data_IF_060925526156
#
_entry.id   IF_060925526156
#
_cell.length_a   1.000
_cell.length_b   1.000
_cell.length_c   1.000
_cell.angle_alpha   90.00
_cell.angle_beta   90.00
_cell.angle_gamma   90.00
#
_symmetry.space_group_name_H-M   'P 1'
#
loop_
_entity.id
_entity.type
_entity.pdbx_description
1 polymer ?
#
# COMPACT_ATOMS: atom_id res chain seq x y z
N UNK A 1 29.40 -8.03 2.54
CA UNK A 1 30.05 -7.89 1.20
C UNK A 1 28.95 -7.52 0.35
N UNK A 2 27.69 -6.87 0.94
CA UNK A 2 27.18 -6.49 -0.28
C UNK A 2 26.75 -4.64 -0.13
N UNK A 3 26.94 -3.83 0.95
CA UNK A 3 27.59 -2.62 0.78
C UNK A 3 28.33 -1.80 -0.25
N UNK A 4 29.31 -2.90 -0.72
CA UNK A 4 29.94 -2.34 -1.52
C UNK A 4 29.32 -2.38 -3.11
N UNK A 5 28.63 -3.26 -3.17
CA UNK A 5 27.49 -3.60 -4.52
C UNK A 5 26.46 -2.46 -4.29
N UNK A 6 25.84 -2.25 -2.89
CA UNK A 6 24.50 -0.83 -2.99
C UNK A 6 25.63 0.15 -3.41
N UNK A 7 26.72 0.68 -3.33
CA UNK A 7 27.01 1.83 -3.78
C UNK A 7 27.40 1.98 -4.73
N UNK A 8 28.22 0.68 -5.50
CA UNK A 8 28.58 0.56 -6.51
C UNK A 8 27.12 0.57 -8.27
N UNK A 9 26.36 0.27 -7.62
CA UNK A 9 25.05 0.50 -8.11
C UNK A 9 24.22 2.10 -7.71
N UNK A 10 24.17 2.15 -6.70
CA UNK A 10 23.65 3.92 -6.22
C UNK A 10 24.85 4.67 -7.29
N UNK A 11 25.63 4.76 -7.23
CA UNK A 11 27.54 5.42 -8.12
C UNK A 11 26.84 5.52 -9.43
N UNK A 12 26.28 4.16 -9.88
CA UNK A 12 26.18 4.07 -11.03
C UNK A 12 24.93 5.09 -11.76
N UNK A 13 23.67 5.42 -10.93
CA UNK A 13 22.91 5.74 -11.52
C UNK A 13 22.93 7.00 -11.34
N UNK A 14 23.13 7.82 -9.96
CA UNK A 14 23.66 8.77 -9.58
C UNK A 14 24.05 9.95 -10.36
N UNK A 15 23.83 11.28 -10.47
CA UNK A 15 24.54 12.25 -11.38
C UNK A 15 24.33 11.71 -12.97
N UNK A 16 23.51 10.91 -13.35
CA UNK A 16 22.52 11.06 -14.48
C UNK A 16 21.68 11.65 -14.79
N UNK A 17 21.00 11.98 -16.09
CA UNK A 17 19.72 13.09 -16.34
C UNK A 17 19.25 11.89 -17.31
N UNK A 18 17.93 11.32 -16.54
CA UNK A 18 17.01 10.77 -17.56
C UNK A 18 15.54 11.51 -18.22
N UNK A 19 15.64 11.02 -18.78
CA UNK A 19 13.98 11.28 -19.38
C UNK A 19 13.01 10.51 -18.92
N UNK A 20 12.06 10.84 -18.52
CA UNK A 20 11.08 9.71 -18.12
C UNK A 20 9.87 9.56 -19.06
N UNK A 21 9.56 9.00 -19.48
CA UNK A 21 8.22 8.55 -20.89
C UNK A 21 7.20 9.06 -20.25
N UNK A 22 6.27 9.58 -21.06
CA UNK A 22 4.88 10.17 -21.18
C UNK A 22 4.40 9.04 -20.50
N UNK A 23 3.36 9.28 -19.51
CA UNK A 23 2.85 8.26 -18.71
C UNK A 23 1.29 9.05 -18.92
N UNK A 24 0.78 10.18 -19.50
CA UNK A 24 -0.47 10.81 -19.53
C UNK A 24 -1.72 9.70 -20.49
N UNK A 25 -1.28 9.48 -21.98
CA UNK A 25 -1.66 8.48 -22.70
C UNK A 25 -2.79 7.27 -22.11
N UNK A 26 -2.16 7.15 -20.73
CA UNK A 26 -2.99 6.00 -20.33
C UNK A 26 -3.97 6.33 -19.61
N UNK A 27 -3.79 7.52 -18.78
CA UNK A 27 -4.70 8.07 -17.36
C UNK A 27 -5.65 9.08 -17.51
N UNK A 28 -5.14 9.88 -19.01
CA UNK A 28 -5.47 11.69 -18.42
C UNK A 28 -6.86 12.13 -18.94
N UNK A 29 -7.39 10.75 -19.69
CA UNK A 29 -8.72 10.95 -20.43
C UNK A 29 -10.13 10.27 -19.14
N UNK A 30 -9.42 9.55 -18.24
CA UNK A 30 -10.06 9.14 -17.12
C UNK A 30 -9.70 9.48 -15.80
N UNK A 31 -8.49 11.04 -15.69
CA UNK A 31 -8.85 11.50 -14.61
C UNK A 31 -9.59 12.31 -14.21
N UNK A 32 -10.38 12.36 -13.01
CA UNK A 32 -10.99 13.12 -11.76
C UNK A 32 -10.83 13.32 -10.33
N UNK A 33 -11.05 14.44 -10.12
CA UNK A 33 -10.50 14.95 -8.96
C UNK A 33 -11.95 15.14 -7.82
N UNK A 34 -12.00 15.04 -6.96
CA UNK A 34 -12.85 14.99 -6.07
C UNK A 34 -13.80 16.30 -5.82
N UNK A 35 -14.21 16.76 -6.17
CA UNK A 35 -15.04 18.48 -5.85
C UNK A 35 -15.17 18.60 -4.37
N UNK A 36 -14.94 17.98 -3.31
CA UNK A 36 -15.02 17.87 -2.10
C UNK A 36 -13.07 17.99 -1.77
N UNK A 37 -12.03 17.98 -2.55
CA UNK A 37 -10.80 18.17 -2.43
C UNK A 37 -10.47 19.54 -1.53
N UNK A 38 -10.98 20.81 -1.87
CA UNK A 38 -10.47 21.90 -1.45
C UNK A 38 -10.57 22.15 0.61
N UNK A 39 -12.46 21.49 0.40
CA UNK A 39 -12.85 21.30 1.71
C UNK A 39 -12.10 19.76 2.42
N UNK A 40 -11.21 19.29 1.93
CA UNK A 40 -10.39 18.27 2.81
C UNK A 40 -9.52 18.61 3.04
N UNK A 41 -8.97 19.51 2.39
CA UNK A 41 -7.38 20.11 2.44
C UNK A 41 -7.07 20.64 4.67
N UNK A 42 -8.49 21.21 4.87
CA UNK A 42 -8.09 21.75 6.48
C UNK A 42 -8.18 20.50 7.40
N UNK A 43 -9.17 19.43 6.93
CA UNK A 43 -9.50 18.14 7.41
C UNK A 43 -7.97 17.30 7.50
N UNK A 44 -7.43 17.05 6.14
CA UNK A 44 -6.17 16.44 6.40
C UNK A 44 -4.80 17.31 7.52
N UNK A 45 -4.93 18.55 7.03
CA UNK A 45 -3.80 19.45 7.61
C UNK A 45 -3.94 19.29 9.38
N UNK A 46 -4.97 19.31 9.99
CA UNK A 46 -5.13 18.51 11.35
C UNK A 46 -5.16 17.70 11.69
N UNK A 47 -5.10 16.89 10.64
CA UNK A 47 -4.44 15.37 11.08
C UNK A 47 -3.20 15.14 11.41
N UNK A 48 -2.43 16.13 9.92
CA UNK A 48 -0.81 16.22 10.28
C UNK A 48 -0.54 16.68 11.87
N UNK A 49 -0.89 17.99 11.63
CA UNK A 49 -0.44 18.42 12.95
C UNK A 49 -1.02 17.62 14.19
N UNK A 50 -1.84 16.91 14.73
CA UNK A 50 -2.28 15.97 15.58
C UNK A 50 -1.28 15.23 15.96
N UNK A 51 -0.35 14.32 14.55
CA UNK A 51 0.31 12.96 14.24
C UNK A 51 1.56 13.15 14.11
N UNK A 52 2.06 14.60 14.08
CA UNK A 52 3.66 14.98 13.77
C UNK A 52 4.11 16.32 14.40
N UNK A 53 4.58 15.54 15.60
CA UNK A 53 5.05 16.79 16.07
C UNK A 53 6.34 17.70 16.01
N UNK A 54 6.76 17.06 14.76
CA UNK A 54 8.27 17.90 14.06
C UNK A 54 7.63 18.58 13.26
N UNK A 55 8.14 19.96 13.36
CA UNK A 55 7.55 20.94 12.04
C UNK A 55 7.99 20.60 10.82
N UNK A 56 9.65 20.61 10.83
CA UNK A 56 10.04 20.38 9.65
C UNK A 56 9.28 18.68 8.89
N UNK A 57 9.06 17.83 9.38
CA UNK A 57 8.55 16.95 9.00
C UNK A 57 7.04 16.73 8.55
N UNK A 58 6.68 17.87 9.32
CA UNK A 58 4.92 18.19 8.83
C UNK A 58 5.30 19.51 7.59
N UNK A 59 6.06 20.07 7.85
CA UNK A 59 5.75 21.12 6.39
C UNK A 59 6.39 20.46 5.39
N UNK A 60 7.24 19.20 5.95
CA UNK A 60 7.35 18.50 4.13
C UNK A 60 6.25 17.57 3.82
N UNK A 61 5.44 17.16 4.42
CA UNK A 61 4.43 15.92 4.93
C UNK A 61 2.87 17.08 4.12
N UNK A 62 2.70 18.09 4.41
CA UNK A 62 1.92 18.81 3.75
C UNK A 62 2.38 19.36 2.50
N UNK A 63 3.59 19.21 1.78
CA UNK A 63 4.02 19.40 0.43
C UNK A 63 3.49 18.20 0.14
N UNK A 64 2.97 16.60 0.45
CA UNK A 64 2.44 15.81 -0.03
C UNK A 64 1.28 15.79 -0.25
N UNK A 65 0.59 16.77 -0.23
CA UNK A 65 -0.83 17.11 -0.56
C UNK A 65 -1.47 15.76 -0.60
N UNK A 66 -1.88 14.94 0.78
CA UNK A 66 -2.78 13.86 1.17
C UNK A 66 -4.47 14.44 0.75
N UNK A 67 -4.59 15.76 0.49
CA UNK A 67 -6.30 16.00 0.17
C UNK A 67 -6.30 15.68 -1.46
N UNK A 68 -5.31 15.90 -2.13
CA UNK A 68 -5.15 15.34 -3.27
C UNK A 68 -5.82 14.25 -3.49
N UNK A 69 -4.35 13.08 -2.94
CA UNK A 69 -4.41 11.48 -2.77
C UNK A 69 -5.44 11.42 -2.95
N UNK A 70 -6.56 11.07 -1.41
CA UNK A 70 -7.62 10.88 -1.49
C UNK A 70 -8.49 11.32 -2.26
N UNK A 71 -8.74 12.69 -2.92
CA UNK A 71 -9.80 13.21 -3.95
C UNK A 71 -9.37 12.24 -5.13
N UNK A 72 -8.20 11.88 -5.65
CA UNK A 72 -7.53 11.43 -7.00
C UNK A 72 -8.09 10.34 -6.91
N UNK A 73 -7.61 9.22 -5.62
CA UNK A 73 -8.06 7.86 -6.09
C UNK A 73 -9.18 7.74 -5.64
N UNK A 74 -10.30 8.41 -4.69
CA UNK A 74 -11.80 8.55 -4.87
C UNK A 74 -12.44 9.72 -5.31
N UNK A 75 -12.66 10.03 -6.93
CA UNK A 75 -13.14 11.17 -7.21
C UNK A 75 -15.14 10.81 -6.93
N UNK A 76 -15.29 10.08 -6.96
CA UNK A 76 -16.79 10.30 -6.61
C UNK A 76 -16.88 9.86 -4.95
N UNK A 77 -16.12 9.31 -3.99
CA UNK A 77 -16.73 9.23 -2.72
C UNK A 77 -17.65 10.46 -2.10
N UNK A 78 -18.40 10.28 -1.22
CA UNK A 78 -18.78 11.18 -0.23
C UNK A 78 -17.89 11.69 0.49
N UNK A 79 -18.57 13.31 1.11
CA UNK A 79 -17.26 14.01 1.85
C UNK A 79 -17.34 13.29 3.04
N UNK A 80 -18.07 12.17 3.85
CA UNK A 80 -17.49 11.19 5.28
C UNK A 80 -17.22 10.00 4.80
N UNK A 81 -16.87 9.66 3.65
CA UNK A 81 -16.23 8.38 3.22
C UNK A 81 -14.98 8.83 2.55
N UNK A 82 -14.99 9.76 2.11
CA UNK A 82 -13.70 10.53 1.72
C UNK A 82 -12.45 10.72 2.43
N UNK A 83 -13.37 11.20 3.59
CA UNK A 83 -12.29 11.61 4.71
C UNK A 83 -12.00 10.80 5.09
N UNK A 84 -12.30 8.76 5.47
CA UNK A 84 -12.11 7.96 6.21
C UNK A 84 -10.92 7.50 5.33
N UNK A 85 -11.07 7.03 3.68
CA UNK A 85 -10.10 6.83 2.83
C UNK A 85 -9.07 7.29 3.07
N UNK A 86 -9.00 8.89 2.88
CA UNK A 86 -7.80 9.76 2.84
C UNK A 86 -7.07 9.50 4.32
N UNK A 87 -8.02 9.07 5.74
CA UNK A 87 -6.85 8.99 6.68
C UNK A 87 -6.52 7.75 6.47
N UNK A 88 -7.14 6.54 6.33
CA UNK A 88 -6.31 5.30 5.87
C UNK A 88 -4.83 5.60 4.72
N UNK A 89 -4.91 6.43 3.73
CA UNK A 89 -3.76 6.56 3.33
C UNK A 89 -3.03 7.33 3.78
N UNK A 90 -3.12 8.49 4.42
CA UNK A 90 -2.49 9.00 5.65
C UNK A 90 -1.67 8.01 6.56
N UNK A 91 -2.58 7.09 7.05
CA UNK A 91 -1.82 5.86 8.37
C UNK A 91 -0.99 5.40 7.46
N UNK A 92 -0.92 4.38 6.25
CA UNK A 92 -0.24 3.73 5.99
C UNK A 92 1.05 4.59 4.79
N UNK A 93 1.17 5.39 4.45
CA UNK A 93 2.23 6.47 4.55
C UNK A 93 2.65 6.44 5.71
N UNK A 94 2.37 7.55 6.92
CA UNK A 94 2.72 7.55 8.01
C UNK A 94 2.89 6.28 9.12
N UNK A 95 2.54 5.27 8.79
CA UNK A 95 3.11 3.92 9.72
C UNK A 95 4.14 3.15 9.30
N UNK A 96 4.54 3.76 7.95
CA UNK A 96 5.61 3.66 6.88
C UNK A 96 6.52 4.19 7.49
N UNK A 97 6.83 5.33 7.26
CA UNK A 97 7.41 6.06 8.17
C UNK A 97 8.85 5.99 9.17
N UNK A 98 7.56 5.31 10.09
CA UNK A 98 8.17 4.97 11.39
C UNK A 98 9.05 3.62 11.05
N UNK A 99 9.10 2.63 10.04
CA UNK A 99 10.06 1.89 9.53
C UNK A 99 11.07 1.46 8.89
N UNK A 100 10.76 2.74 7.71
CA UNK A 100 10.97 2.95 6.28
C UNK A 100 12.30 3.78 6.44
N UNK A 101 11.64 4.96 6.81
CA UNK A 101 12.72 6.25 6.75
C UNK A 101 13.93 6.48 7.72
N UNK A 102 14.80 7.02 7.43
CA UNK A 102 15.80 7.42 8.46
C UNK A 102 15.77 8.13 9.49
N UNK A 103 14.52 8.94 9.45
CA UNK A 103 14.13 9.28 10.83
C UNK A 103 12.97 8.49 11.75
N UNK A 104 12.67 7.54 11.52
CA UNK A 104 11.88 6.79 11.91
C UNK A 104 11.76 6.37 13.21
N UNK A 105 10.92 6.26 13.99
CA UNK A 105 11.09 5.53 15.56
C UNK A 105 11.61 4.36 15.52
N UNK A 106 11.66 3.44 14.87
CA UNK A 106 11.66 2.19 14.64
C UNK A 106 12.77 1.22 13.37
N UNK A 107 13.05 2.25 12.76
CA UNK A 107 13.88 1.72 11.48
C UNK A 107 15.35 1.02 11.60
N UNK A 108 15.94 1.80 12.55
CA UNK A 108 17.36 1.09 12.85
C UNK A 108 17.15 -0.20 13.79
N UNK A 109 15.87 -0.33 14.57
CA UNK A 109 15.36 -0.84 15.76
C UNK A 109 14.70 -2.28 15.19
N UNK A 110 15.02 -3.64 14.82
CA UNK A 110 14.02 -4.64 14.32
C UNK A 110 13.26 -5.28 15.32
N UNK A 111 13.61 -5.57 16.71
CA UNK A 111 13.27 -5.81 17.78
C UNK A 111 11.97 -5.08 18.23
N UNK A 112 12.16 -3.91 18.09
CA UNK A 112 10.86 -2.88 18.90
C UNK A 112 10.38 -2.67 17.56
N UNK A 113 10.37 -2.61 16.26
CA UNK A 113 9.81 -3.08 14.83
C UNK A 113 8.74 -4.08 15.25
N UNK A 114 9.23 -5.09 15.43
CA UNK A 114 8.37 -6.36 15.50
C UNK A 114 7.57 -5.82 16.41
N UNK A 115 7.63 -5.26 18.32
CA UNK A 115 6.79 -4.82 19.07
C UNK A 115 5.32 -3.68 18.33
N UNK A 116 6.01 -2.98 17.53
CA UNK A 116 5.08 -1.89 16.73
C UNK A 116 3.92 -2.63 15.92
N UNK A 117 4.51 -3.91 15.03
CA UNK A 117 3.62 -4.32 14.06
C UNK A 117 3.03 -5.17 15.01
N UNK A 118 3.03 -6.07 15.94
CA UNK A 118 2.54 -7.06 16.93
C UNK A 118 1.14 -6.50 17.23
N UNK A 119 1.60 -4.93 17.75
CA UNK A 119 0.46 -3.98 18.75
C UNK A 119 -0.37 -3.31 17.53
N UNK A 120 0.56 -3.37 16.21
CA UNK A 120 -0.74 -2.32 15.23
C UNK A 120 -1.46 -3.67 14.47
N UNK A 121 -1.05 -4.62 14.72
CA UNK A 121 -2.24 -6.14 14.25
C UNK A 121 -3.26 -6.17 15.33
N UNK A 122 -3.29 -6.64 16.53
CA UNK A 122 -3.83 -6.49 17.53
C UNK A 122 -4.93 -5.58 17.54
N UNK A 123 -4.40 -4.25 17.84
CA UNK A 123 -5.25 -2.71 17.75
C UNK A 123 -5.96 -2.89 16.61
N UNK A 124 -5.49 -3.16 15.44
CA UNK A 124 -6.35 -3.43 14.18
C UNK A 124 -7.48 -4.10 14.28
N UNK A 125 -7.26 -5.54 14.45
CA UNK A 125 -8.37 -6.30 14.34
C UNK A 125 -9.69 -5.75 15.59
N UNK A 126 -9.29 -5.41 16.85
CA UNK A 126 -9.88 -4.98 17.66
C UNK A 126 -10.94 -3.46 17.47
N UNK A 127 -10.23 -2.63 16.40
CA UNK A 127 -10.93 -1.48 15.94
C UNK A 127 -12.06 -2.38 15.07
N UNK A 128 -11.99 -3.13 14.02
CA UNK A 128 -12.17 -3.71 13.09
C UNK A 128 -13.61 -5.16 13.76
N UNK A 129 -13.61 -5.01 15.27
CA UNK A 129 -14.37 -5.87 15.39
C UNK A 129 -14.57 -7.29 15.46
N UNK A 130 -13.17 -7.87 14.72
CA UNK A 130 -13.13 -8.65 14.19
C UNK A 130 -13.47 -10.25 15.50
N UNK A 131 -13.33 -11.47 15.65
CA UNK A 131 -13.12 -12.33 16.24
C UNK A 131 -11.83 -12.49 16.87
N UNK A 132 -11.64 -13.03 17.83
CA UNK A 132 -10.21 -12.97 18.37
C UNK A 132 -9.78 -14.42 17.65
N UNK A 133 -8.40 -14.10 17.22
CA UNK A 133 -7.19 -15.47 16.33
C UNK A 133 -7.83 -16.45 16.87
N UNK A 134 -8.42 -17.76 16.02
CA UNK A 134 -8.15 -19.19 16.02
C UNK A 134 -6.48 -19.42 16.02
N UNK A 135 -6.44 -20.18 17.12
CA UNK A 135 -4.92 -20.83 16.92
C UNK A 135 -4.68 -21.63 15.84
N UNK A 136 -6.06 -22.32 15.10
CA UNK A 136 -5.88 -22.81 13.86
C UNK A 136 -5.02 -21.42 12.87
N UNK A 137 -5.96 -21.13 12.26
CA UNK A 137 -5.59 -19.60 11.31
C UNK A 137 -4.08 -19.07 11.37
N UNK A 138 -3.46 -19.41 13.19
CA UNK A 138 -2.00 -18.88 13.25
C UNK A 138 -1.01 -19.85 12.25
N UNK A 139 -1.65 -21.20 12.08
CA UNK A 139 -0.74 -21.98 10.82
C UNK A 139 -0.89 -21.44 9.43
N UNK A 140 -1.68 -20.19 9.18
CA UNK A 140 -2.10 -19.84 7.75
C UNK A 140 -0.95 -18.43 7.83
N UNK A 141 -1.43 -17.62 9.07
CA UNK A 141 -0.80 -16.08 8.90
C UNK A 141 1.37 -16.65 9.21
N UNK A 142 1.61 -17.98 8.89
CA UNK A 142 2.87 -18.47 9.46
C UNK A 142 2.87 -19.11 7.77
N UNK A 143 2.36 -18.89 6.93
CA UNK A 143 2.44 -19.40 5.22
C UNK A 143 3.27 -18.26 5.08
N UNK A 144 4.19 -17.19 5.60
CA UNK A 144 5.24 -16.51 5.28
C UNK A 144 6.43 -16.92 5.54
N UNK A 145 6.66 -18.02 6.18
CA UNK A 145 7.48 -18.83 6.33
C UNK A 145 7.44 -19.96 5.45
N UNK A 146 7.99 -19.45 4.18
CA UNK A 146 8.42 -20.85 3.47
C UNK A 146 9.72 -20.43 2.18
N UNK A 147 10.41 -19.27 2.90
CA UNK A 147 11.75 -19.33 2.36
C UNK A 147 12.84 -18.86 3.31
N UNK A 148 13.77 -19.81 3.96
CA UNK A 148 14.13 -19.31 5.19
C UNK A 148 14.72 -20.74 6.43
N UNK A 149 15.59 -22.03 5.85
CA UNK A 149 15.72 -22.95 6.74
C UNK A 149 15.98 -22.53 8.45
N UNK A 150 15.12 -22.41 9.05
CA UNK A 150 15.42 -22.84 10.79
C UNK A 150 14.57 -22.56 11.66
N UNK A 151 13.16 -23.03 11.62
CA UNK A 151 12.14 -23.07 12.04
C UNK A 151 11.59 -23.74 13.25
N UNK A 152 12.49 -25.28 13.36
CA UNK A 152 11.92 -26.38 14.31
C UNK A 152 13.01 -26.51 15.73
N UNK A 153 12.07 -25.85 16.60
CA UNK A 153 13.02 -26.29 17.79
C UNK A 153 11.39 -26.03 18.95
N UNK A 154 10.46 -25.39 19.02
CA UNK A 154 9.82 -25.08 20.35
C UNK A 154 8.13 -25.92 20.22
N UNK A 155 8.12 -26.66 19.35
CA UNK A 155 6.74 -27.61 19.11
C UNK A 155 6.10 -27.90 20.41
N UNK A 156 7.14 -28.71 21.62
CA UNK A 156 6.63 -29.73 22.61
C UNK A 156 6.17 -29.45 23.68
N UNK A 157 6.12 -27.80 24.49
CA UNK A 157 5.56 -27.49 25.23
C UNK A 157 4.36 -26.74 25.50
N UNK A 158 3.62 -26.48 24.04
CA UNK A 158 2.36 -25.31 24.01
C UNK A 158 1.40 -26.37 23.82
N UNK A 159 1.47 -27.63 24.26
CA UNK A 159 -0.07 -28.26 23.55
C UNK A 159 -0.40 -29.02 24.52
N UNK A 160 -0.11 -28.58 26.10
CA UNK A 160 -1.00 -28.99 27.27
C UNK A 160 -1.92 -27.71 27.76
N UNK A 161 -1.85 -26.46 27.20
CA UNK A 161 -3.02 -25.51 27.68
C UNK A 161 -4.38 -25.13 26.99
N UNK A 162 -4.25 -25.60 26.02
CA UNK A 162 -5.00 -25.19 24.65
C UNK A 162 -6.67 -25.96 24.78
N UNK A 163 -6.81 -27.23 25.83
CA UNK A 163 -8.15 -28.10 26.24
C UNK A 163 -8.71 -27.71 26.94
N UNK A 164 -8.73 -26.59 27.09
CA UNK A 164 -9.79 -25.98 28.76
C UNK A 164 -10.95 -24.72 28.52
N UNK A 165 -10.74 -24.36 27.30
CA UNK A 165 -11.28 -22.91 27.28
C UNK A 165 -12.34 -22.70 26.13
N UNK A 166 -13.16 -23.81 25.53
CA UNK A 166 -14.84 -23.83 24.86
C UNK A 166 -16.00 -24.07 25.73
N UNK A 167 -16.55 -22.78 26.44
CA UNK A 167 -18.02 -22.67 26.85
C UNK A 167 -18.40 -21.45 26.99
N UNK A 168 -19.10 -20.62 25.91
CA UNK A 168 -20.44 -19.71 25.89
C UNK A 168 -20.14 -18.78 27.10
N UNK A 169 -19.77 -17.30 26.19
CA UNK A 169 -20.58 -16.13 26.35
C UNK A 169 -20.70 -15.50 25.64
N UNK A 170 -21.97 -14.36 25.50
CA UNK A 170 -22.51 -13.29 24.59
C UNK A 170 -21.29 -12.61 24.90
N UNK A 171 -20.49 -11.47 24.11
CA UNK A 171 -19.79 -10.74 24.44
C UNK A 171 -20.06 -9.05 23.99
N UNK A 172 -20.19 -8.48 24.57
CA UNK A 172 -20.48 -6.93 24.50
C UNK A 172 -19.14 -6.46 24.29
N UNK A 173 -18.72 -5.96 22.61
CA UNK A 173 -17.61 -5.58 22.17
C UNK A 173 -17.56 -4.19 22.91
N UNK A 174 -15.84 -4.47 24.01
CA UNK A 174 -15.50 -3.51 24.66
C UNK A 174 -14.43 -3.02 23.79
N UNK A 175 -14.83 -1.55 23.56
CA UNK A 175 -13.78 -0.33 22.82
C UNK A 175 -12.01 -0.91 23.25
N UNK A 176 -11.53 -0.95 22.05
CA UNK A 176 -9.80 -1.51 22.14
C UNK A 176 -9.50 -0.49 23.43
N UNK A 177 -8.81 -0.81 24.18
CA UNK A 177 -8.10 -0.22 25.09
C UNK A 177 -6.74 1.22 24.15
N UNK A 178 -6.75 2.38 24.52
CA UNK A 178 -5.47 3.23 24.39
C UNK A 178 -4.42 2.63 23.41
N UNK A 179 -4.17 2.94 22.16
CA UNK A 179 -2.43 2.53 21.90
C UNK A 179 -1.75 3.26 22.33
N UNK A 180 -0.43 2.52 22.39
CA UNK A 180 0.85 3.44 22.88
C UNK A 180 1.32 3.84 22.42
N UNK A 181 0.91 3.57 20.75
CA UNK A 181 1.89 4.76 19.55
C UNK A 181 0.83 5.66 19.15
N UNK A 182 0.80 6.69 18.94
CA UNK A 182 -0.23 7.55 18.32
C UNK A 182 -0.72 7.47 16.70
N UNK A 183 0.40 6.73 15.64
CA UNK A 183 0.41 6.22 14.66
C UNK A 183 -0.43 4.72 14.83
N UNK A 184 -0.25 3.68 15.66
CA UNK A 184 -1.39 2.91 16.05
C UNK A 184 -2.88 3.49 16.08
N UNK A 185 -2.91 4.51 17.66
CA UNK A 185 -4.28 4.92 17.76
C UNK A 185 -4.77 5.63 16.65
N UNK A 186 -4.32 6.39 15.63
CA UNK A 186 -4.70 6.93 14.60
C UNK A 186 -5.58 6.10 13.89
N UNK A 187 -5.18 4.47 13.60
CA UNK A 187 -6.37 3.77 12.83
C UNK A 187 -7.74 3.71 13.60
N UNK A 188 -7.80 3.92 14.57
CA UNK A 188 -9.44 3.81 15.62
C UNK A 188 -10.26 4.45 14.79
N UNK A 189 -10.13 5.52 14.07
CA UNK A 189 -11.28 6.22 13.83
C UNK A 189 -11.70 5.42 12.22
N UNK A 190 -10.82 4.73 11.69
CA UNK A 190 -11.02 4.27 9.86
C UNK A 190 -11.47 2.92 10.27
N UNK A 191 -11.29 2.06 11.46
CA UNK A 191 -11.35 1.34 12.10
C UNK A 191 -13.09 0.60 12.56
N UNK A 192 -13.36 1.75 13.73
CA UNK A 192 -14.54 2.66 13.78
C UNK A 192 -15.47 2.18 12.57
N UNK A 193 -15.26 3.24 12.07
CA UNK A 193 -16.25 3.23 10.58
C UNK A 193 -16.09 2.13 10.04
N UNK A 194 -15.24 1.38 9.41
CA UNK A 194 -15.09 -0.05 8.74
C UNK A 194 -15.94 -1.32 9.44
N UNK A 195 -16.25 -1.25 10.93
CA UNK A 195 -16.74 -2.43 11.80
C UNK A 195 -18.50 -1.44 11.71
N UNK A 196 -18.46 -0.46 11.26
CA UNK A 196 -19.88 -0.12 11.50
C UNK A 196 -20.45 -0.50 9.95
N UNK A 197 -19.57 -0.18 9.06
CA UNK A 197 -19.81 0.20 7.59
C UNK A 197 -20.18 -1.41 6.84
N UNK A 198 -19.08 -2.02 7.70
CA UNK A 198 -18.58 -3.47 6.35
C UNK A 198 -19.45 -4.60 7.09
N UNK A 199 -19.60 -5.99 6.12
CA UNK A 199 -19.97 -7.30 6.83
C UNK A 199 -18.27 -7.81 7.50
N UNK A 200 -18.86 -8.64 8.34
CA UNK A 200 -17.64 -9.01 9.23
C UNK A 200 -16.79 -9.61 8.09
N UNK A 201 -17.32 -10.43 6.61
CA UNK A 201 -16.07 -11.06 5.51
C UNK A 201 -15.38 -9.64 4.54
N UNK A 202 -16.12 -8.47 4.84
CA UNK A 202 -15.29 -7.56 4.09
C UNK A 202 -14.48 -7.00 4.86
N UNK A 203 -14.48 -6.74 6.26
CA UNK A 203 -13.40 -6.21 7.57
C UNK A 203 -12.60 -7.14 7.82
N UNK A 204 -12.47 -8.75 7.29
CA UNK A 204 -11.65 -9.71 7.14
C UNK A 204 -10.96 -9.60 6.39
N UNK A 205 -11.02 -9.68 4.94
CA UNK A 205 -10.51 -9.21 3.74
C UNK A 205 -9.67 -7.85 3.59
N UNK A 206 -10.61 -6.59 4.43
CA UNK A 206 -9.50 -4.97 4.20
C UNK A 206 -8.13 -5.75 5.39
N UNK A 207 -8.74 -6.59 6.29
CA UNK A 207 -7.70 -6.60 7.76
C UNK A 207 -6.49 -8.14 7.17
N UNK A 208 -6.51 -9.05 6.15
CA UNK A 208 -6.04 -9.73 5.64
C UNK A 208 -4.79 -9.02 4.54
N UNK A 209 -5.32 -7.82 4.07
CA UNK A 209 -4.55 -7.46 3.33
C UNK A 209 -3.78 -6.29 3.62
N UNK A 210 -4.02 -5.74 4.75
CA UNK A 210 -3.45 -5.08 5.26
C UNK A 210 -1.85 -5.64 6.70
N UNK A 211 -2.25 -7.01 6.79
CA UNK A 211 -1.55 -7.85 7.68
C UNK A 211 -0.39 -8.47 6.51
N UNK A 212 -1.00 -8.49 5.23
CA UNK A 212 0.10 -8.56 4.46
C UNK A 212 1.25 -7.19 4.14
N UNK A 213 0.46 -6.25 3.82
CA UNK A 213 1.31 -4.77 4.19
C UNK A 213 2.40 -5.00 5.25
N UNK A 214 1.78 -4.88 6.96
CA UNK A 214 2.62 -5.00 7.78
C UNK A 214 3.52 -6.08 7.57
N UNK A 215 3.01 -7.07 7.29
CA UNK A 215 4.18 -8.51 7.35
C UNK A 215 5.31 -7.95 6.00
N UNK A 216 5.29 -7.51 5.23
CA UNK A 216 6.27 -7.29 4.09
C UNK A 216 7.13 -6.30 4.67
N UNK A 217 6.29 -5.48 5.09
CA UNK A 217 7.50 -4.41 5.82
C UNK A 217 8.61 -5.19 6.69
N UNK A 218 8.42 -6.78 7.22
CA UNK A 218 9.65 -6.82 7.98
C UNK A 218 10.64 -7.13 7.39
N UNK A 219 10.21 -7.81 5.93
CA UNK A 219 11.17 -8.02 4.84
C UNK A 219 11.87 -6.90 4.38
N UNK A 220 11.70 -5.79 4.06
CA UNK A 220 12.28 -4.35 3.87
C UNK A 220 13.17 -4.19 4.92
N UNK A 221 13.20 -4.17 5.65
CA UNK A 221 13.59 -3.79 7.58
C UNK A 221 14.39 -4.91 7.51
N UNK A 222 14.49 -6.28 7.23
CA UNK A 222 15.75 -6.82 7.14
C UNK A 222 16.93 -6.42 6.35
N UNK A 223 16.19 -6.30 5.22
CA UNK A 223 17.34 -5.68 3.40
C UNK A 223 17.96 -4.93 4.09
N UNK A 224 16.99 -3.58 5.05
CA UNK A 224 17.87 -2.66 4.94
C UNK A 224 19.16 -2.61 5.75
N UNK A 225 18.58 -3.23 6.86
CA UNK A 225 19.74 -3.55 8.03
C UNK A 225 21.03 -4.36 7.87
N UNK A 226 20.65 -5.38 7.27
CA UNK A 226 21.63 -6.30 6.36
C UNK A 226 22.39 -5.46 5.66
N UNK A 227 21.98 -4.37 4.94
CA UNK A 227 22.32 -4.03 3.48
C UNK A 227 22.42 -4.60 2.22
N UNK A 228 21.00 -5.49 2.37
CA UNK A 228 21.03 -6.28 1.17
C UNK A 228 20.13 -5.85 0.11
N UNK A 229 20.52 -6.31 -1.13
CA UNK A 229 19.92 -5.86 -2.37
C UNK A 229 19.45 -7.33 -2.75
N UNK A 230 17.46 -6.73 -2.74
CA UNK A 230 16.53 -7.86 -3.12
C UNK A 230 17.33 -8.43 -4.11
N UNK A 231 16.58 -9.67 -4.69
CA UNK A 231 16.29 -10.18 -6.06
C UNK A 231 14.61 -9.44 -5.97
N UNK A 232 14.49 -9.71 -8.18
CA UNK A 232 13.53 -9.38 -8.51
C UNK A 232 12.04 -10.09 -8.08
N UNK A 233 12.22 -11.39 -7.78
CA UNK A 233 11.15 -12.10 -7.30
C UNK A 233 10.82 -11.84 -5.75
N UNK A 234 12.07 -11.07 -4.85
CA UNK A 234 11.74 -10.88 -3.27
C UNK A 234 11.06 -9.71 -3.48
N UNK A 235 11.51 -8.70 -4.31
CA UNK A 235 11.26 -7.47 -4.62
C UNK A 235 9.97 -7.37 -5.28
N UNK A 236 9.21 -8.16 -5.88
CA UNK A 236 7.87 -7.93 -6.29
C UNK A 236 6.98 -8.95 -4.99
N UNK A 237 7.62 -9.74 -4.32
CA UNK A 237 6.68 -10.30 -3.75
C UNK A 237 6.59 -9.19 -2.43
N UNK A 238 7.16 -8.84 -1.80
CA UNK A 238 7.77 -7.78 -0.95
C UNK A 238 6.48 -6.53 -1.25
N UNK A 239 7.01 -6.14 -2.20
CA UNK A 239 6.24 -4.58 -3.08
C UNK A 239 5.02 -4.52 -2.94
N UNK A 240 4.41 -5.93 -3.45
CA UNK A 240 2.90 -6.40 -3.29
C UNK A 240 2.34 -6.02 -2.12
N UNK A 241 3.05 -6.04 -1.24
CA UNK A 241 2.36 -6.01 0.10
C UNK A 241 2.51 -4.44 0.10
N UNK A 242 3.94 -3.99 0.35
CA UNK A 242 4.29 -2.61 0.73
C UNK A 242 3.81 -1.60 0.30
N UNK A 243 3.29 -1.67 -1.04
CA UNK A 243 2.47 -0.67 -1.93
C UNK A 243 1.59 -0.21 -1.11
N UNK A 244 0.99 -1.06 -0.12
CA UNK A 244 -0.53 -1.18 0.28
C UNK A 244 -2.19 -0.80 -0.70
N UNK A 245 -1.62 -1.13 -1.71
CA UNK A 245 -2.10 -0.69 -2.88
C UNK A 245 -4.08 -1.62 -2.93
N UNK A 246 -3.20 -2.78 -2.62
CA UNK A 246 -4.65 -3.91 -1.46
C UNK A 246 -5.57 -3.06 -0.83
N UNK A 247 -5.17 -2.83 -0.10
CA UNK A 247 -5.70 -2.23 1.32
C UNK A 247 -6.49 -0.67 0.79
N UNK A 248 -6.14 -0.03 0.14
CA UNK A 248 -6.64 1.15 -0.63
C UNK A 248 -8.21 0.59 -1.82
N UNK A 249 -7.35 -0.63 -2.44
CA UNK A 249 -8.44 -1.09 -3.45
C UNK A 249 -9.73 -1.65 -2.55
N UNK A 250 -9.52 -2.40 -1.48
CA UNK A 250 -10.44 -2.76 -0.71
C UNK A 250 -11.05 -1.85 0.22
N UNK A 251 -10.92 -0.84 -0.26
CA UNK A 251 -11.77 0.41 0.17
C UNK A 251 -12.94 0.72 -1.07
N UNK A 252 -13.09 0.22 -1.92
CA UNK A 252 -13.79 0.70 -3.36
C UNK A 252 -14.96 0.29 -2.84
N UNK A 253 -15.18 -0.84 -1.89
CA UNK A 253 -16.09 -0.82 -1.22
C UNK A 253 -16.81 -0.23 -0.56
N UNK A 254 -16.35 0.51 0.42
CA UNK A 254 -16.46 1.39 1.54
C UNK A 254 -17.24 2.82 0.44
N UNK A 255 -16.70 3.29 0.20
CA UNK A 255 -16.94 4.65 -0.78
C UNK A 255 -17.96 4.61 -1.96
N UNK A 256 -18.27 2.70 -2.28
CA UNK A 256 -19.71 3.11 -2.67
C UNK A 256 -20.51 2.04 -2.27
N UNK A 257 -20.75 1.78 -0.90
CA UNK A 257 -21.49 1.08 0.09
C UNK A 257 -22.08 -0.56 -0.85
N UNK A 258 -20.85 -1.05 -1.56
CA UNK A 258 -20.92 -2.61 -1.75
C UNK A 258 -20.95 -3.32 -1.12
N UNK A 259 -22.11 -3.94 -1.39
CA UNK A 259 -22.42 -5.09 -0.35
C UNK A 259 -21.78 -6.69 -0.13
N UNK A 260 -21.69 -7.15 -1.44
CA UNK A 260 -20.40 -8.20 -1.74
C UNK A 260 -19.35 -8.38 -1.84
N UNK A 261 -18.37 -9.18 -1.00
CA UNK A 261 -17.41 -9.19 -0.76
C UNK A 261 -16.00 -9.10 -1.69
N UNK A 262 -15.10 -8.25 -2.42
CA UNK A 262 -14.44 -8.47 -3.46
C UNK A 262 -13.75 -9.75 -3.85
N UNK A 263 -13.64 -10.18 -2.20
CA UNK A 263 -13.08 -11.71 -1.82
C UNK A 263 -11.12 -12.14 -2.35
N UNK A 264 -10.40 -12.18 -1.10
CA UNK A 264 -9.07 -12.65 -1.38
C UNK A 264 -9.04 -13.60 -2.66
N UNK A 265 -8.02 -14.08 -2.92
CA UNK A 265 -7.13 -15.00 -4.33
C UNK A 265 -8.12 -16.47 -4.24
N UNK A 266 -8.70 -16.95 -3.65
CA UNK A 266 -9.24 -18.13 -3.53
C UNK A 266 -10.29 -18.13 -3.65
N UNK A 267 -11.12 -16.87 -3.45
CA UNK A 267 -12.51 -17.14 -4.21
C UNK A 267 -12.98 -16.71 -4.67
N UNK A 268 -12.37 -15.49 -4.94
CA UNK A 268 -12.85 -14.68 -6.35
C UNK A 268 -11.32 -14.13 -7.31
N UNK A 269 -11.34 -15.79 -8.39
CA UNK A 269 -9.57 -15.53 -8.72
C UNK A 269 -9.57 -14.33 -10.33
N UNK A 270 -10.81 -13.88 -10.33
CA UNK A 270 -10.97 -12.86 -11.86
C UNK A 270 -10.84 -11.72 -10.88
N UNK A 271 -11.47 -11.63 -9.96
CA UNK A 271 -11.24 -9.83 -9.04
C UNK A 271 -9.94 -9.51 -8.41
N UNK A 272 -9.67 -10.67 -8.07
CA UNK A 272 -7.86 -11.38 -7.42
C UNK A 272 -6.85 -10.24 -8.97
N UNK A 273 -7.02 -11.04 -10.10
CA UNK A 273 -6.51 -10.77 -11.34
C UNK A 273 -6.49 -9.40 -11.75
N UNK A 274 -7.45 -8.68 -11.37
CA UNK A 274 -7.85 -7.43 -11.96
C UNK A 274 -7.44 -6.29 -10.45
N UNK A 275 -7.26 -6.85 -9.55
CA UNK A 275 -6.42 -5.81 -8.35
C UNK A 275 -4.85 -6.35 -8.53
N UNK A 276 -4.35 -7.75 -9.08
CA UNK A 276 -3.22 -7.67 -9.09
C UNK A 276 -2.32 -6.41 -10.00
N UNK A 277 -3.14 -6.47 -11.35
CA UNK A 277 -2.84 -5.75 -12.53
C UNK A 277 -2.82 -4.26 -12.11
N UNK A 278 -3.91 -3.80 -11.11
CA UNK A 278 -3.78 -2.36 -10.86
C UNK A 278 -3.11 -2.10 -9.63
N UNK A 279 -2.74 -3.05 -8.89
CA UNK A 279 -1.28 -3.27 -7.65
C UNK A 279 0.15 -2.76 -8.56
N UNK A 280 0.04 -3.69 -9.99
CA UNK A 280 1.65 -3.47 -10.14
C UNK A 280 1.58 -2.43 -10.83
N UNK A 281 0.37 -1.69 -11.61
CA UNK A 281 -0.23 -0.59 -12.42
C UNK A 281 0.71 0.81 -11.40
N UNK A 282 0.58 0.32 -10.19
CA UNK A 282 0.68 1.55 -9.23
C UNK A 282 2.10 1.52 -8.79
N UNK A 283 3.02 0.13 -8.44
CA UNK A 283 4.06 0.06 -8.06
C UNK A 283 5.04 0.88 -9.18
N UNK A 284 4.84 -0.29 -10.52
CA UNK A 284 5.72 0.55 -11.06
C UNK A 284 5.60 2.14 -11.28
N UNK A 285 4.86 2.31 -12.16
CA UNK A 285 4.22 3.80 -11.89
C UNK A 285 5.10 4.77 -10.88
N UNK A 286 4.55 4.09 -9.19
CA UNK A 286 5.40 4.78 -8.39
C UNK A 286 7.02 4.91 -8.89
N UNK A 287 7.53 3.78 -8.83
CA UNK A 287 9.14 3.37 -8.91
C UNK A 287 10.12 4.16 -9.93
N UNK A 288 8.95 4.61 -10.97
CA UNK A 288 9.18 5.68 -11.97
C UNK A 288 9.48 6.70 -11.71
N UNK A 289 8.25 7.27 -10.80
CA UNK A 289 8.17 9.12 -10.54
C UNK A 289 9.02 9.28 -9.20
N UNK A 290 8.79 8.31 -8.34
CA UNK A 290 9.80 8.67 -7.02
C UNK A 290 11.33 8.09 -7.17
N UNK A 291 11.73 8.03 -8.34
CA UNK A 291 13.15 7.55 -8.58
C UNK A 291 14.11 8.95 -7.91
N UNK A 292 13.76 10.06 -8.37
CA UNK A 292 14.51 10.99 -7.64
C UNK A 292 14.75 11.13 -6.49
N UNK A 293 13.98 11.25 -6.25
CA UNK A 293 13.55 11.04 -4.54
C UNK A 293 14.40 10.03 -3.92
N UNK A 294 14.02 8.81 -4.61
CA UNK A 294 14.85 7.75 -3.78
C UNK A 294 16.35 8.08 -3.93
N UNK A 295 16.77 7.90 -4.52
CA UNK A 295 18.41 7.84 -5.41
C UNK A 295 18.44 8.97 -4.85
N UNK A 296 18.44 9.92 -4.39
CA UNK A 296 18.55 11.45 -3.50
C UNK A 296 18.80 10.68 -1.56
N UNK A 297 17.75 9.85 -1.55
CA UNK A 297 18.07 9.12 0.23
C UNK A 297 18.87 8.80 0.17
N UNK A 298 19.65 7.48 -0.98
CA UNK A 298 19.89 6.41 -1.66
C UNK A 298 19.43 5.12 -1.27
N UNK A 299 18.44 4.88 -1.55
CA UNK A 299 17.15 3.92 -1.64
C UNK A 299 17.53 3.48 -2.95
N UNK A 300 17.52 2.40 -2.80
CA UNK A 300 18.07 1.48 -4.08
C UNK A 300 17.34 0.20 -4.16
N UNK A 301 16.61 -0.25 -3.20
CA UNK A 301 15.63 -1.62 -2.76
C UNK A 301 14.28 -1.07 -3.84
N UNK A 302 14.35 -0.21 -5.20
CA UNK A 302 12.93 -0.32 -5.74
C UNK A 302 13.45 -1.12 -7.40
N UNK A 303 11.95 -0.91 -8.07
CA UNK A 303 12.62 -1.79 -9.38
C UNK A 303 13.31 -1.21 -10.61
N UNK A 304 13.75 -0.04 -10.16
CA UNK A 304 14.61 0.56 -11.15
C UNK A 304 16.08 0.37 -11.03
N UNK A 305 16.49 0.55 -9.90
CA UNK A 305 17.91 -0.04 -9.23
C UNK A 305 18.03 -1.39 -10.14
N UNK A 306 17.07 -2.23 -9.50
CA UNK A 306 17.21 -3.86 -9.74
C UNK A 306 17.10 -4.20 -10.76
N UNK A 307 16.40 -3.03 -11.90
CA UNK A 307 16.51 -3.09 -13.36
C UNK A 307 17.76 -2.61 -14.14
N UNK A 308 18.58 -1.64 -13.20
CA UNK A 308 19.82 -1.65 -13.55
C UNK A 308 20.70 -2.71 -13.75
N UNK A 309 20.34 -3.59 -12.55
CA UNK A 309 21.31 -4.78 -12.31
C UNK A 309 21.13 -5.53 -13.66
N UNK A 310 20.16 -5.75 -13.74
CA UNK A 310 19.69 -6.78 -15.10
C UNK A 310 19.84 -6.45 -16.45
N UNK A 311 19.32 -4.95 -16.86
CA UNK A 311 19.24 -4.45 -18.41
C UNK A 311 20.67 -3.81 -18.22
N UNK A 312 21.85 -3.76 -17.31
CA UNK A 312 22.90 -2.85 -17.07
C UNK A 312 22.46 -1.23 -17.15
N UNK A 313 21.76 -0.74 -17.10
CA UNK A 313 21.83 0.93 -16.76
C UNK A 313 20.37 1.28 -16.98
N UNK A 314 20.47 2.71 -16.35
CA UNK A 314 19.15 3.75 -15.92
C UNK A 314 18.43 3.60 -17.10
N UNK A 315 18.68 4.07 -18.67
CA UNK A 315 18.24 4.22 -19.71
C UNK A 315 17.28 2.85 -20.06
N UNK A 316 17.91 1.66 -20.25
CA UNK A 316 17.21 0.25 -20.23
C UNK A 316 15.94 0.36 -19.06
N UNK A 317 16.62 0.40 -17.67
CA UNK A 317 15.68 0.06 -16.85
C UNK A 317 14.41 0.93 -17.23
N UNK A 318 14.64 1.93 -17.24
CA UNK A 318 13.20 3.06 -17.19
C UNK A 318 12.56 2.68 -18.60
N UNK A 319 13.10 1.83 -19.98
CA UNK A 319 12.63 1.37 -20.99
C UNK A 319 11.43 -0.11 -20.68
N UNK A 320 12.59 -0.69 -20.19
CA UNK A 320 11.48 -2.07 -19.65
C UNK A 320 10.68 -2.00 -19.02
N UNK A 321 10.79 -1.06 -17.57
CA UNK A 321 9.54 -0.88 -16.93
C UNK A 321 8.46 0.35 -17.24
N UNK A 322 8.84 0.87 -18.38
CA UNK A 322 7.54 1.23 -19.19
C UNK A 322 6.80 0.66 -20.00
N UNK A 323 7.80 -0.45 -20.71
CA UNK A 323 7.29 -1.45 -21.51
C UNK A 323 6.21 -2.56 -19.94
N UNK A 324 6.52 -2.57 -19.02
CA UNK A 324 6.02 -3.55 -18.03
C UNK A 324 4.56 -2.72 -17.91
N UNK A 325 4.89 -1.41 -17.66
CA UNK A 325 3.57 -0.62 -17.41
C UNK A 325 2.67 -0.42 -18.26
N UNK A 326 2.78 -0.30 -19.67
CA UNK A 326 1.83 -0.27 -20.41
C UNK A 326 1.30 -2.42 -20.26
N UNK A 327 1.82 -2.82 -20.34
CA UNK A 327 1.76 -4.25 -20.17
C UNK A 327 1.08 -4.76 -19.39
N UNK A 328 0.87 -4.10 -18.16
CA UNK A 328 0.17 -4.23 -16.56
C UNK A 328 -1.52 -3.62 -16.73
N UNK A 329 -1.21 -2.25 -17.62
CA UNK A 329 -2.53 -1.28 -18.12
C UNK A 329 -2.99 -2.41 -19.28
N UNK A 330 -2.73 -2.93 -20.08
CA UNK A 330 -3.55 -3.68 -21.18
C UNK A 330 -3.97 -5.23 -20.38
N UNK A 331 -3.40 -6.00 -19.78
CA UNK A 331 -4.02 -6.74 -18.46
C UNK A 331 -4.79 -6.43 -18.19
N UNK A 332 -5.08 -5.09 -17.10
CA UNK A 332 -5.67 -4.76 -15.91
C UNK A 332 -7.27 -4.72 -17.22
N UNK A 333 -7.36 -3.57 -18.29
CA UNK A 333 -8.42 -3.36 -19.29
C UNK A 333 -9.00 -4.89 -19.70
N UNK A 334 -7.77 -5.95 -20.52
CA UNK A 334 -8.46 -7.02 -20.69
C UNK A 334 -9.60 -7.63 -19.36
N UNK A 335 -9.28 -7.78 -18.43
CA UNK A 335 -9.43 -8.53 -17.17
C UNK A 335 -10.99 -7.74 -16.76
N UNK A 336 -10.98 -6.45 -16.64
CA UNK A 336 -11.84 -5.74 -16.33
C UNK A 336 -12.72 -5.74 -17.64
N UNK A 337 -12.59 -5.90 -18.77
CA UNK A 337 -13.54 -6.22 -19.97
C UNK A 337 -13.97 -7.52 -19.85
N UNK A 338 -13.32 -8.88 -19.40
CA UNK A 338 -13.80 -9.77 -19.69
C UNK A 338 -14.99 -9.84 -17.89
N UNK A 339 -14.39 -8.93 -16.88
CA UNK A 339 -15.66 -9.07 -15.77
C UNK A 339 -16.71 -8.21 -16.11
N UNK A 340 -16.65 -7.23 -17.16
CA UNK A 340 -18.14 -6.53 -17.21
C UNK A 340 -18.83 -7.24 -18.81
N UNK A 341 -18.43 -8.44 -19.74
CA UNK A 341 -18.99 -8.68 -20.66
C UNK A 341 -19.24 -10.21 -20.23
N UNK A 342 -18.83 -10.92 -19.21
CA UNK A 342 -19.22 -12.30 -19.37
C UNK A 342 -20.30 -12.58 -18.09
N UNK A 343 -20.84 -13.87 -18.02
CA UNK A 343 -21.88 -13.88 -16.86
C UNK A 343 -21.09 -13.40 -15.42
N UNK A 344 -21.62 -12.67 -14.94
CA UNK A 344 -20.95 -12.32 -13.44
C UNK A 344 -21.38 -13.70 -12.36
N UNK A 345 -19.88 -14.15 -11.96
CA UNK A 345 -19.84 -15.42 -11.23
C UNK A 345 -19.85 -14.73 -9.91
N UNK A 346 -19.18 -13.77 -9.69
CA UNK A 346 -18.57 -12.55 -8.40
C UNK A 346 -20.10 -12.83 -7.36
N UNK A 347 -19.69 -12.58 -6.09
CA UNK A 347 -20.89 -12.07 -5.46
C UNK A 347 -21.22 -10.99 -5.29
N UNK A 348 -20.95 -10.30 -6.15
CA UNK A 348 -21.36 -8.74 -6.40
C UNK A 348 -22.66 -8.79 -7.36
N UNK A 349 -23.51 -8.07 -7.33
CA UNK A 349 -24.50 -7.19 -8.04
C UNK A 349 -24.07 -6.90 -9.11
N UNK A 350 -24.21 -7.08 -10.44
CA UNK A 350 -23.62 -6.70 -11.74
C UNK A 350 -23.41 -5.00 -11.80
N UNK A 351 -24.66 -4.30 -10.84
CA UNK A 351 -24.25 -2.62 -10.61
C UNK A 351 -23.09 -2.42 -9.53
N UNK A 352 -22.97 -3.63 -8.55
CA UNK A 352 -21.47 -3.29 -8.01
C UNK A 352 -19.71 -3.94 -8.26
N UNK A 353 -20.53 -4.88 -8.99
CA UNK A 353 -19.34 -5.15 -10.09
C UNK A 353 -18.61 -3.99 -11.07
N UNK A 354 -19.79 -3.12 -11.70
CA UNK A 354 -19.13 -2.28 -12.45
C UNK A 354 -18.37 -0.96 -11.59
N UNK A 355 -19.03 -0.44 -10.43
CA UNK A 355 -18.80 0.11 -9.15
C UNK A 355 -16.81 0.03 -8.78
N UNK A 356 -16.91 -1.40 -8.65
CA UNK A 356 -15.96 -2.10 -8.23
C UNK A 356 -14.60 -2.04 -9.19
N UNK A 357 -14.96 -2.25 -10.41
CA UNK A 357 -13.94 -2.07 -11.78
C UNK A 357 -13.63 -0.84 -12.03
N UNK A 358 -14.43 -0.09 -12.35
CA UNK A 358 -14.29 1.81 -12.34
C UNK A 358 -13.56 2.25 -11.36
N UNK A 359 -13.81 1.92 -9.65
CA UNK A 359 -13.18 2.46 -8.76
C UNK A 359 -11.48 1.56 -8.92
N UNK A 360 -11.33 0.41 -9.37
CA UNK A 360 -10.13 0.01 -9.43
C UNK A 360 -9.49 1.37 -10.47
N UNK A 361 -10.08 1.12 -10.98
CA UNK A 361 -9.63 2.44 -12.51
C UNK A 361 -9.30 3.51 -11.92
N UNK A 362 -10.09 3.83 -11.45
CA UNK A 362 -9.76 5.47 -10.70
C UNK A 362 -8.90 5.25 -9.59
N UNK A 363 -8.90 4.60 -8.71
CA UNK A 363 -7.26 4.23 -7.58
C UNK A 363 -6.18 4.25 -8.48
N UNK A 364 -5.72 3.59 -9.65
CA UNK A 364 -4.18 3.58 -10.44
C UNK A 364 -4.03 4.88 -10.86
N UNK A 365 -5.44 5.35 -11.85
CA UNK A 365 -5.56 6.84 -12.46
C UNK A 365 -5.35 7.86 -11.64
N UNK A 366 -6.08 7.75 -10.37
CA UNK A 366 -5.42 8.92 -9.47
C UNK A 366 -4.44 9.05 -8.65
N UNK A 367 -3.35 7.92 -8.57
CA UNK A 367 -2.13 7.78 -8.30
C UNK A 367 -1.41 8.37 -9.19
N UNK A 368 -1.69 8.55 -10.95
CA UNK A 368 -0.99 9.11 -11.00
C UNK A 368 -0.73 10.81 -11.33
N UNK A 369 -2.42 10.78 -11.52
CA UNK A 369 -2.87 12.59 -11.46
C UNK A 369 -2.18 13.11 -10.56
N UNK A 370 -1.97 12.20 -8.76
CA UNK A 370 -1.04 12.79 -7.82
C UNK A 370 0.38 12.68 -7.97
N UNK A 371 0.84 12.22 -8.20
CA UNK A 371 2.17 12.10 -8.46
C UNK A 371 2.78 12.99 -9.51
N UNK A 372 1.70 13.37 -10.38
CA UNK A 372 2.65 14.22 -11.23
C UNK A 372 2.36 15.82 -10.53
N UNK A 373 1.51 16.03 -9.75
CA UNK A 373 1.39 17.08 -8.73
C UNK A 373 2.01 17.28 -7.43
N UNK A 374 2.22 16.78 -7.04
CA UNK A 374 2.71 16.25 -5.43
C UNK A 374 3.82 17.11 -5.40
N UNK A 375 4.16 17.40 -4.24
CA UNK A 375 5.21 18.25 -3.50
C UNK A 375 6.44 17.43 -3.40
N UNK A 376 6.19 15.98 -2.89
CA UNK A 376 6.72 14.66 -1.92
C UNK A 376 7.96 14.50 -3.39
N UNK A 377 7.66 14.32 -4.85
CA UNK A 377 8.18 14.07 -5.78
C UNK A 377 9.17 15.35 -6.91
N UNK A 378 8.17 15.83 -6.38
CA UNK A 378 8.70 17.58 -7.00
C UNK A 378 8.67 17.52 -8.79
N UNK A 379 8.09 16.85 -9.31
CA UNK A 379 8.21 16.36 -11.09
C UNK A 379 6.94 17.84 -11.66
N UNK A 380 6.15 18.50 -10.95
CA UNK A 380 5.51 19.82 -11.41
C UNK A 380 6.59 20.72 -12.19
N UNK A 381 7.46 20.82 -11.13
CA UNK A 381 8.38 21.89 -11.71
C UNK A 381 9.62 21.22 -13.22
N UNK A 382 9.64 20.23 -13.48
CA UNK A 382 10.47 19.76 -14.70
C UNK A 382 9.54 18.83 -15.59
N UNK A 383 8.16 19.18 -15.56
CA UNK A 383 7.24 18.54 -16.51
C UNK A 383 7.19 19.04 -17.50
N UNK A 384 7.67 18.76 -18.75
CA UNK A 384 7.75 19.27 -20.64
C UNK A 384 5.93 18.84 -21.24
N UNK A 385 7.25 20.14 -21.86
CA UNK A 385 5.65 19.69 -23.34
C UNK A 385 5.27 18.66 -24.03
N UNK A 386 3.91 17.63 -24.05
CA UNK A 386 4.08 16.50 -24.28
C UNK A 386 4.51 15.26 -23.27
N UNK A 387 4.51 15.68 -21.42
CA UNK A 387 4.06 14.86 -20.67
C UNK A 387 5.48 14.45 -20.23
N UNK A 388 6.60 14.32 -20.89
CA UNK A 388 8.01 13.54 -20.58
C UNK A 388 8.16 14.59 -19.83
N UNK A 389 9.35 14.30 -18.72
CA UNK A 389 10.08 15.24 -17.95
C UNK A 389 12.01 14.72 -17.67
N UNK A 390 12.99 15.73 -17.32
CA UNK A 390 13.97 15.62 -17.01
C UNK A 390 13.81 15.54 -15.93
N UNK A 391 15.10 14.42 -15.54
CA UNK A 391 15.39 13.96 -14.11
C UNK A 391 16.75 14.16 -13.90
N UNK A 392 17.10 15.10 -13.17
CA UNK A 392 18.57 15.01 -13.06
C UNK A 392 18.55 14.35 -11.18
N UNK A 393 19.57 12.98 -11.82
CA UNK A 393 19.60 11.95 -10.16
C UNK A 393 20.67 12.45 -9.04
#
# INVERSE_FOLDING_TARGET
MDSNARKALLDSIRGQTVVMPDMRPMFEKSAQVNPNYHAMIPVVDRLLESLVPNEKKLAKLKTSDFALFGSNWWPKAGFNELRIVTFLAIWLFLWDDELDEPTGQYADNFEAAQKYREETVRFMRSCLRLPAENPLEKQQLGLCQLFGLDGLKSIGQYLKDAFTWSLGRSKSYKSPPTASHPMIESFRVIGEALAEAYTVEQRENFFEDTIFYISTTETEQKWHLESQIPSLEDYWYSRMGTSAVRSCLAMIEFVNGIRGPYAMTTKEPSLTALCDEATKIVIIANDMLSLKKEIKMGCIDSLIPLFCLKYGNIHNALSEAYKDLVAAVARFESEAEKLLSEPNETNMSDKELHLFVEGARECWVGNFNWSLCTGRYGLGSIDQKGGSFLVDL
#
